data_IF_282260505375
#
_entry.id   IF_282260505375
#
_cell.length_a   1.000
_cell.length_b   1.000
_cell.length_c   1.000
_cell.angle_alpha   90.00
_cell.angle_beta   90.00
_cell.angle_gamma   90.00
#
_symmetry.space_group_name_H-M   'P 1'
#
loop_
_entity.id
_entity.type
_entity.pdbx_description
1 polymer ?
#
# COMPACT_ATOMS: atom_id res chain seq x y z
N UNK A 1 -4.40 -11.66 2.55
CA UNK A 1 -4.66 -11.60 3.63
C UNK A 1 -4.49 -13.00 4.10
N UNK A 2 -4.16 -13.55 5.59
CA UNK A 2 -4.27 -14.55 5.46
C UNK A 2 -4.31 -14.84 7.38
N UNK A 3 -5.23 -15.23 7.64
CA UNK A 3 -5.80 -15.86 8.59
C UNK A 3 -5.17 -17.37 9.41
N UNK A 4 -4.08 -16.86 10.89
CA UNK A 4 -3.56 -17.99 11.12
C UNK A 4 -4.32 -18.20 12.83
N UNK A 5 -4.13 -19.43 12.97
CA UNK A 5 -4.52 -19.68 14.55
C UNK A 5 -2.80 -19.70 14.92
N UNK A 6 -2.14 -19.12 16.15
CA UNK A 6 -1.67 -19.56 17.09
C UNK A 6 -1.34 -20.15 18.16
N UNK A 7 -0.55 -21.76 18.12
CA UNK A 7 -1.02 -22.07 19.66
C UNK A 7 0.38 -23.06 19.95
N UNK A 8 0.59 -22.97 21.09
CA UNK A 8 2.03 -23.29 21.46
C UNK A 8 3.45 -23.33 20.88
N UNK A 9 3.19 -22.49 20.02
CA UNK A 9 4.50 -22.23 18.87
C UNK A 9 3.81 -22.97 17.15
N UNK A 10 3.03 -23.40 17.62
CA UNK A 10 2.41 -24.11 16.21
C UNK A 10 1.32 -22.96 15.39
N UNK A 11 1.44 -22.76 13.96
CA UNK A 11 0.74 -21.73 13.14
C UNK A 11 -0.14 -22.66 12.13
N UNK A 12 -1.75 -22.65 12.10
CA UNK A 12 -2.54 -23.40 11.27
C UNK A 12 -3.32 -21.88 10.59
N UNK A 13 -2.81 -22.29 9.58
CA UNK A 13 -3.58 -21.48 8.07
C UNK A 13 -5.26 -21.67 8.58
N UNK A 14 -5.92 -20.83 8.93
CA UNK A 14 -7.36 -20.88 9.08
C UNK A 14 -8.00 -20.46 7.41
N UNK A 15 -7.91 -19.33 7.11
CA UNK A 15 -8.01 -18.67 5.72
C UNK A 15 -7.43 -17.65 4.93
N UNK A 16 -7.43 -17.49 3.54
CA UNK A 16 -6.85 -17.12 2.96
C UNK A 16 -7.58 -16.18 1.16
N UNK A 17 -6.97 -15.17 2.05
CA UNK A 17 -7.79 -14.17 0.31
C UNK A 17 -6.48 -13.86 -0.18
N UNK A 18 -6.48 -13.76 -1.78
CA UNK A 18 -6.13 -12.69 -2.90
C UNK A 18 -6.66 -12.41 -3.28
N UNK A 19 -5.76 -10.38 -3.68
CA UNK A 19 -6.47 -9.75 -4.59
C UNK A 19 -4.92 -9.01 -4.94
N UNK A 20 -4.82 -9.58 -7.02
CA UNK A 20 -4.18 -8.80 -7.32
C UNK A 20 -4.13 -7.59 -7.41
N UNK A 21 -4.80 -6.98 -7.52
CA UNK A 21 -5.11 -5.25 -7.30
C UNK A 21 -5.22 -4.29 -6.03
N UNK A 22 -5.09 -5.10 -5.12
CA UNK A 22 -4.44 -4.38 -4.16
C UNK A 22 -2.92 -4.31 -3.99
N UNK A 23 -2.25 -3.22 -3.61
CA UNK A 23 -0.85 -3.20 -3.32
C UNK A 23 -0.43 -1.92 -3.71
N UNK A 24 0.83 -1.51 -3.66
CA UNK A 24 1.59 -0.88 -3.43
C UNK A 24 1.82 -0.36 -5.39
N UNK A 25 2.06 -1.10 -5.80
CA UNK A 25 1.60 -0.63 -7.52
C UNK A 25 0.57 -0.29 -7.97
N UNK A 26 -0.81 -0.07 -7.25
CA UNK A 26 -2.20 0.32 -7.77
C UNK A 26 -1.73 1.41 -7.25
N UNK A 27 -1.18 1.76 -6.12
CA UNK A 27 -1.14 3.00 -5.49
C UNK A 27 0.00 4.25 -6.33
N UNK A 28 1.08 3.04 -7.06
CA UNK A 28 1.55 3.73 -7.89
C UNK A 28 0.97 4.31 -8.99
N UNK A 29 0.03 3.49 -9.63
CA UNK A 29 -0.57 3.67 -10.53
C UNK A 29 -1.25 5.16 -10.53
N UNK A 30 -2.44 5.46 -9.52
CA UNK A 30 -3.05 6.38 -9.11
C UNK A 30 -1.81 7.47 -8.97
N UNK A 31 -1.00 7.60 -8.99
CA UNK A 31 0.09 8.51 -8.75
C UNK A 31 0.34 9.04 -10.18
N UNK A 32 0.70 8.12 -10.74
CA UNK A 32 1.02 8.16 -11.79
C UNK A 32 0.02 8.91 -13.17
N UNK A 33 -1.29 8.72 -12.66
CA UNK A 33 -2.34 9.19 -13.48
C UNK A 33 -2.31 10.59 -12.91
N UNK A 34 -2.37 10.50 -11.48
CA UNK A 34 -2.94 12.16 -11.41
C UNK A 34 -1.51 13.23 -11.44
N UNK A 35 -0.53 12.43 -11.63
CA UNK A 35 0.85 13.03 -12.04
C UNK A 35 0.98 13.46 -13.89
N UNK A 36 0.58 12.38 -14.51
CA UNK A 36 0.83 12.57 -15.97
C UNK A 36 -1.18 13.84 -16.52
N UNK A 37 -1.62 13.82 -15.30
CA UNK A 37 -2.93 15.25 -15.84
C UNK A 37 -2.24 16.39 -15.31
N UNK A 38 -1.83 16.49 -13.82
CA UNK A 38 -0.95 17.55 -13.63
C UNK A 38 -0.19 18.25 -14.98
N UNK A 39 0.70 17.22 -15.19
CA UNK A 39 1.60 17.73 -16.27
C UNK A 39 1.05 18.46 -17.79
N UNK A 40 0.35 17.52 -17.87
CA UNK A 40 -0.79 17.88 -19.30
C UNK A 40 -1.51 19.19 -18.91
N UNK A 41 -1.98 19.66 -17.91
CA UNK A 41 -2.68 20.67 -16.95
C UNK A 41 -1.53 21.78 -17.29
N UNK A 42 -0.38 21.70 -16.65
CA UNK A 42 0.41 22.30 -16.66
C UNK A 42 1.29 22.92 -18.19
N UNK A 43 1.69 22.11 -19.21
CA UNK A 43 2.76 22.25 -20.05
C UNK A 43 1.75 22.49 -21.51
N UNK A 44 0.32 21.62 -21.24
CA UNK A 44 -0.37 21.24 -22.62
C UNK A 44 0.39 20.75 -23.22
N UNK A 45 1.18 19.71 -23.19
CA UNK A 45 1.76 18.56 -23.64
C UNK A 45 1.52 17.47 -22.85
N UNK A 46 0.67 16.48 -23.80
CA UNK A 46 0.43 14.66 -23.38
C UNK A 46 1.69 13.84 -23.46
N UNK A 47 1.43 13.66 -22.52
CA UNK A 47 2.53 11.97 -22.67
C UNK A 47 1.49 10.81 -23.43
N UNK A 48 2.06 10.17 -24.68
CA UNK A 48 1.55 9.49 -25.46
C UNK A 48 2.03 8.26 -24.77
N UNK A 49 0.43 7.96 -25.84
CA UNK A 49 0.00 6.10 -25.05
C UNK A 49 1.46 5.18 -25.48
N UNK A 50 2.07 5.23 -26.51
CA UNK A 50 3.39 4.96 -26.79
C UNK A 50 4.70 4.99 -26.31
N UNK A 51 4.96 6.35 -25.47
CA UNK A 51 6.15 6.79 -25.35
C UNK A 51 6.18 5.86 -23.47
N UNK A 52 7.06 4.46 -23.69
CA UNK A 52 6.85 3.84 -22.63
C UNK A 52 8.07 4.27 -21.98
N UNK A 53 9.13 5.09 -22.64
CA UNK A 53 10.15 5.84 -21.68
C UNK A 53 9.49 6.72 -20.60
N UNK A 54 8.71 7.67 -21.26
CA UNK A 54 8.05 8.79 -20.31
C UNK A 54 6.98 8.27 -19.28
N UNK A 55 6.66 7.46 -19.51
CA UNK A 55 5.71 6.27 -18.96
C UNK A 55 6.63 5.75 -17.40
N UNK A 56 7.49 5.17 -18.01
CA UNK A 56 8.51 4.32 -16.98
C UNK A 56 8.90 4.98 -16.54
N UNK A 57 9.76 6.46 -16.39
CA UNK A 57 10.43 7.55 -15.55
C UNK A 57 9.35 8.07 -14.52
N UNK A 58 8.26 8.59 -14.92
CA UNK A 58 6.98 9.01 -14.45
C UNK A 58 6.69 8.02 -13.26
N UNK A 59 7.10 6.63 -13.45
CA UNK A 59 6.60 5.06 -12.69
C UNK A 59 7.60 5.52 -12.06
N UNK A 60 8.53 5.36 -12.02
CA UNK A 60 9.56 5.43 -10.86
C UNK A 60 9.72 6.69 -10.42
N UNK A 61 9.48 7.81 -10.37
CA UNK A 61 9.44 8.89 -9.75
C UNK A 61 8.16 9.01 -8.76
N UNK A 62 7.25 8.51 -9.07
CA UNK A 62 5.69 8.41 -8.33
C UNK A 62 5.85 7.21 -7.31
N UNK A 63 6.66 6.12 -7.85
CA UNK A 63 7.32 5.39 -6.12
C UNK A 63 7.94 6.20 -5.54
N UNK A 64 9.19 6.55 -5.59
CA UNK A 64 10.31 7.57 -4.97
C UNK A 64 9.16 8.34 -3.72
N UNK A 65 8.03 9.15 -4.52
CA UNK A 65 7.20 10.11 -3.97
C UNK A 65 6.49 9.55 -3.09
N UNK A 66 5.47 8.47 -3.40
CA UNK A 66 5.17 7.62 -2.43
C UNK A 66 5.58 6.92 -1.35
N UNK A 67 6.54 6.87 -1.37
CA UNK A 67 8.02 6.08 -0.57
C UNK A 67 8.01 7.21 0.56
N UNK A 68 8.34 8.71 0.15
CA UNK A 68 8.74 9.83 0.82
C UNK A 68 7.81 10.19 1.80
N UNK A 69 6.32 9.95 0.64
CA UNK A 69 5.11 9.86 2.08
C UNK A 69 4.68 9.20 3.30
N UNK A 70 5.39 8.19 3.25
CA UNK A 70 5.24 7.26 4.33
C UNK A 70 6.23 7.91 5.73
N UNK A 71 7.15 8.22 5.35
CA UNK A 71 7.86 9.59 6.47
C UNK A 71 7.51 10.97 6.48
N UNK A 72 6.88 11.84 5.82
CA UNK A 72 6.79 13.08 5.18
C UNK A 72 5.25 13.06 4.71
N UNK A 73 4.53 14.63 5.34
CA UNK A 73 3.53 15.11 5.04
C UNK A 73 3.43 15.49 3.47
N UNK A 74 4.34 15.69 2.70
CA UNK A 74 4.21 16.54 1.29
C UNK A 74 5.66 15.49 0.97
N UNK A 75 5.29 15.72 -0.82
CA UNK A 75 6.96 15.32 -1.04
C UNK A 75 6.22 15.83 -2.60
N UNK A 76 7.49 15.95 -3.08
CA UNK A 76 7.95 16.47 -4.70
C UNK A 76 7.45 15.11 -5.18
N UNK A 77 7.73 15.17 -7.27
CA UNK A 77 7.61 14.52 -7.93
C UNK A 77 8.40 15.32 -9.03
N UNK A 78 9.59 15.03 -9.53
CA UNK A 78 10.80 15.82 -10.41
C UNK A 78 10.77 14.26 -11.60
N UNK A 79 10.46 15.25 -12.82
CA UNK A 79 11.12 14.37 -13.98
C UNK A 79 12.07 15.44 -15.04
N UNK A 80 13.13 15.23 -15.06
CA UNK A 80 13.46 15.82 -16.21
C UNK A 80 13.34 15.23 -17.71
N UNK A 81 13.05 16.22 -18.43
CA UNK A 81 12.46 15.82 -19.86
C UNK A 81 11.40 14.89 -19.86
N UNK A 82 10.44 14.49 -19.22
CA UNK A 82 9.21 14.16 -19.89
C UNK A 82 9.17 13.80 -20.51
N UNK A 83 8.28 14.43 -21.06
CA UNK A 83 7.73 14.51 -22.96
C UNK A 83 7.86 15.74 -23.39
N UNK A 84 8.54 15.47 -25.17
CA UNK A 84 8.52 16.57 -26.04
C UNK A 84 10.00 17.07 -25.49
N UNK A 85 10.84 16.92 -24.26
CA UNK A 85 12.21 17.80 -24.08
C UNK A 85 11.15 18.52 -22.71
N UNK A 86 9.95 18.36 -22.50
CA UNK A 86 9.44 19.50 -21.11
C UNK A 86 9.94 18.60 -19.86
N UNK A 87 10.16 19.53 -18.75
CA UNK A 87 10.70 19.06 -17.45
C UNK A 87 8.87 18.74 -16.91
N UNK A 88 8.79 18.27 -16.01
CA UNK A 88 7.94 18.04 -15.07
C UNK A 88 8.30 18.12 -13.70
N UNK A 89 7.69 18.99 -12.71
CA UNK A 89 7.75 19.30 -11.39
C UNK A 89 6.13 19.33 -10.96
N UNK A 90 5.78 18.33 -10.36
CA UNK A 90 4.90 18.40 -9.21
C UNK A 90 4.69 18.21 -7.62
N UNK A 91 3.98 18.75 -6.96
CA UNK A 91 3.83 18.04 -5.69
C UNK A 91 2.30 17.55 -5.04
N UNK A 92 2.85 16.65 -4.02
CA UNK A 92 1.45 15.81 -3.72
C UNK A 92 2.05 15.43 -1.80
N UNK A 93 0.25 15.85 -0.86
CA UNK A 93 0.58 15.68 0.59
C UNK A 93 -0.21 14.56 0.72
N UNK A 94 0.27 14.27 1.83
CA UNK A 94 -0.26 12.78 2.15
C UNK A 94 -1.88 12.72 1.98
N UNK A 95 -2.73 13.84 2.80
CA UNK A 95 -4.21 13.77 2.46
C UNK A 95 -4.73 13.28 0.98
N UNK A 96 -4.09 13.89 0.05
CA UNK A 96 -4.05 14.00 -1.20
C UNK A 96 -3.78 12.41 -1.71
N UNK A 97 -2.94 11.82 -1.24
CA UNK A 97 -2.52 10.60 -1.41
C UNK A 97 -3.72 9.56 -0.90
N UNK A 98 -4.32 9.72 0.25
CA UNK A 98 -4.89 8.89 1.06
C UNK A 98 -6.74 8.84 0.28
N UNK A 99 -6.80 9.89 -0.23
CA UNK A 99 -8.15 10.28 -1.34
C UNK A 99 -7.81 9.44 -2.11
N UNK A 100 -7.14 9.63 -3.16
CA UNK A 100 -6.71 9.25 -4.04
C UNK A 100 -6.59 7.83 -4.73
N UNK A 101 -5.97 7.34 -3.08
CA UNK A 101 -5.92 5.67 -2.92
C UNK A 101 -7.13 4.77 -2.14
N UNK A 102 -7.98 5.86 -1.97
CA UNK A 102 -9.25 5.43 -0.63
C UNK A 102 -9.81 4.25 -1.49
N UNK A 103 -10.55 3.84 -2.57
CA UNK A 103 -10.63 2.86 -2.95
C UNK A 103 -9.88 1.46 -2.96
N UNK A 104 -8.45 1.83 -3.11
CA UNK A 104 -7.61 0.37 -2.81
C UNK A 104 -7.55 0.25 -1.46
N UNK A 105 -7.70 0.77 -0.63
CA UNK A 105 -7.65 0.93 0.86
C UNK A 105 -8.77 0.33 1.41
N UNK A 106 -10.25 0.62 0.69
CA UNK A 106 -11.47 -0.02 1.19
C UNK A 106 -11.27 -1.31 0.51
N UNK A 107 -10.66 -1.89 -0.65
CA UNK A 107 -10.72 -3.22 -1.20
C UNK A 107 -9.87 -3.83 -0.10
N UNK A 108 -8.81 -3.17 -0.09
CA UNK A 108 -7.79 -3.84 1.06
C UNK A 108 -8.81 -4.49 2.48
N UNK A 109 -9.58 -3.36 2.83
CA UNK A 109 -10.08 -3.46 4.22
C UNK A 109 -11.57 -4.85 4.19
N UNK A 110 -11.83 -4.77 2.71
CA UNK A 110 -13.12 -5.96 2.23
C UNK A 110 -12.33 -7.16 2.32
N UNK A 111 -10.90 -7.14 2.21
CA UNK A 111 -10.35 -8.79 2.01
C UNK A 111 -9.95 -9.00 2.89
N UNK A 112 -10.17 -8.00 4.29
CA UNK A 112 -9.61 -8.41 5.36
C UNK A 112 -11.39 -8.88 5.96
N UNK A 113 -11.81 -8.27 5.99
CA UNK A 113 -13.22 -9.05 6.08
C UNK A 113 -13.76 -10.37 5.75
N UNK A 114 -13.38 -10.53 4.90
CA UNK A 114 -13.81 -11.77 3.84
C UNK A 114 -12.97 -12.94 3.84
N UNK A 115 -11.35 -12.80 4.51
CA UNK A 115 -10.75 -13.19 5.34
C UNK A 115 -11.73 -14.30 6.46
N UNK A 116 -11.27 -12.75 7.69
CA UNK A 116 -12.31 -12.90 8.71
C UNK A 116 -13.54 -14.22 8.70
N UNK A 117 -14.69 -13.70 7.52
CA UNK A 117 -15.66 -14.33 7.51
C UNK A 117 -15.24 -16.12 7.44
N UNK A 118 -14.44 -16.22 6.35
CA UNK A 118 -14.16 -17.76 5.58
C UNK A 118 -13.17 -18.30 6.62
N UNK A 119 -13.08 -17.24 7.88
CA UNK A 119 -12.17 -18.03 8.69
C UNK A 119 -13.23 -18.75 10.41
N UNK A 120 -14.51 -17.98 10.00
CA UNK A 120 -15.72 -18.42 10.91
C UNK A 120 -14.97 -17.41 12.11
N UNK A 121 -14.52 -16.83 12.24
CA UNK A 121 -14.57 -15.96 13.56
C UNK A 121 -14.97 -14.52 13.77
N UNK A 122 -14.75 -14.10 14.19
CA UNK A 122 -15.31 -12.20 14.23
C UNK A 122 -14.31 -11.51 14.41
N UNK A 123 -14.42 -10.52 13.99
CA UNK A 123 -13.45 -9.79 14.36
C UNK A 123 -12.97 -9.35 15.86
N UNK A 124 -13.55 -9.21 16.80
CA UNK A 124 -13.40 -9.56 18.19
C UNK A 124 -12.59 -10.44 19.17
N UNK A 125 -12.40 -11.87 18.28
CA UNK A 125 -11.68 -12.67 18.28
C UNK A 125 -10.20 -13.19 17.57
N UNK A 126 -9.67 -11.50 16.95
CA UNK A 126 -8.93 -11.52 16.26
C UNK A 126 -7.57 -10.75 17.33
N UNK A 127 -6.39 -11.46 17.83
CA UNK A 127 -5.83 -10.50 19.07
C UNK A 127 -4.63 -9.67 18.38
N UNK A 128 -4.35 -10.41 17.11
CA UNK A 128 -3.21 -9.30 16.64
C UNK A 128 -3.42 -8.92 14.67
N UNK A 129 -3.09 -7.97 14.06
CA UNK A 129 -3.26 -7.53 13.08
C UNK A 129 -1.40 -7.38 12.42
N UNK A 130 -0.99 -8.22 12.00
CA UNK A 130 0.46 -8.36 11.36
C UNK A 130 0.47 -7.43 9.93
N UNK A 131 0.95 -6.15 9.93
CA UNK A 131 0.97 -5.42 8.40
C UNK A 131 2.53 -5.78 7.82
N UNK A 132 2.23 -6.91 6.61
CA UNK A 132 3.47 -7.10 6.38
C UNK A 132 3.49 -6.02 4.71
N UNK A 133 4.83 -5.92 3.95
CA UNK A 133 4.95 -5.53 2.61
C UNK A 133 5.17 -4.32 2.79
N UNK A 134 5.89 -3.39 1.63
CA UNK A 134 6.39 -1.67 1.74
C UNK A 134 5.36 -0.82 1.91
N UNK A 135 4.33 -1.24 1.23
CA UNK A 135 2.66 -0.50 1.11
C UNK A 135 2.05 -0.48 2.65
N UNK A 136 2.19 -1.08 3.51
CA UNK A 136 1.46 -1.30 4.79
C UNK A 136 2.26 -0.07 5.42
N UNK A 137 3.36 0.65 5.33
CA UNK A 137 3.79 1.55 5.69
C UNK A 137 3.40 3.14 5.75
N UNK A 138 2.10 3.20 4.59
CA UNK A 138 1.09 4.43 4.46
C UNK A 138 0.52 4.18 5.34
N UNK A 139 0.75 5.26 6.27
CA UNK A 139 -0.36 5.62 7.16
C UNK A 139 -2.27 5.47 7.22
N UNK A 140 -2.67 5.93 5.96
CA UNK A 140 -4.15 5.51 5.29
C UNK A 140 -4.80 4.34 5.47
N UNK A 141 -3.85 3.44 5.12
CA UNK A 141 -4.37 1.64 5.12
C UNK A 141 -3.97 1.32 6.52
N UNK A 142 -3.14 1.63 7.31
CA UNK A 142 -3.60 1.67 9.08
C UNK A 142 -4.51 2.11 9.53
N UNK A 143 -4.73 2.67 9.43
CA UNK A 143 -5.76 3.83 9.69
C UNK A 143 -7.13 3.35 9.35
N UNK A 144 -7.63 3.04 8.01
CA UNK A 144 -8.53 2.38 7.43
C UNK A 144 -8.92 0.99 8.04
N UNK A 145 -7.85 0.10 8.29
CA UNK A 145 -7.85 -1.01 8.96
C UNK A 145 -8.50 -1.04 10.49
N UNK A 146 -7.74 0.43 11.69
CA UNK A 146 -8.24 0.36 12.63
C UNK A 146 -9.46 0.52 12.81
N UNK A 147 -10.28 1.20 12.08
CA UNK A 147 -12.31 0.84 11.74
C UNK A 147 -12.44 -0.66 11.93
N UNK A 148 -12.05 -1.17 11.53
CA UNK A 148 -12.36 -2.72 11.54
C UNK A 148 -12.84 -3.46 13.05
N UNK A 149 -11.48 -2.81 13.78
CA UNK A 149 -11.76 -3.39 15.20
C UNK A 149 -12.12 -2.26 16.20
N UNK A 150 -13.03 -3.18 17.20
CA UNK A 150 -13.74 -2.01 17.79
C UNK A 150 -12.39 -1.68 18.71
N UNK A 151 -12.85 -0.48 19.53
CA UNK A 151 -12.11 0.21 20.16
C UNK A 151 -11.85 -0.93 21.57
N UNK A 152 -12.65 -1.29 21.90
CA UNK A 152 -12.86 -1.87 23.13
C UNK A 152 -12.05 -3.44 22.72
N UNK A 153 -11.88 -4.25 21.77
CA UNK A 153 -11.59 -5.17 21.24
C UNK A 153 -9.61 -5.02 22.04
N UNK A 154 -9.41 -6.40 22.35
CA UNK A 154 -7.96 -6.68 22.53
C UNK A 154 -6.86 -6.67 21.45
N UNK A 155 -7.70 -6.52 19.90
CA UNK A 155 -6.37 -6.30 18.81
C UNK A 155 -5.63 -5.41 18.46
N UNK A 156 -4.42 -5.60 18.88
CA UNK A 156 -3.10 -5.08 17.82
C UNK A 156 -2.64 -4.78 16.75
N UNK A 157 -2.69 -4.08 16.00
CA UNK A 157 -1.96 -3.93 14.65
C UNK A 157 -0.66 -3.04 15.05
N UNK A 158 0.38 -4.59 15.02
CA UNK A 158 1.55 -4.91 14.74
C UNK A 158 2.55 -4.25 13.66
N UNK A 159 3.86 -3.04 14.33
CA UNK A 159 4.46 -2.61 13.34
C UNK A 159 5.88 -3.14 14.08
N UNK A 160 6.03 -4.28 14.88
CA UNK A 160 7.02 -4.83 15.61
C UNK A 160 8.39 -5.00 14.51
N UNK A 161 8.23 -5.45 13.46
CA UNK A 161 9.19 -6.39 12.67
C UNK A 161 9.04 -4.80 11.18
N UNK A 162 10.02 -4.53 10.61
CA UNK A 162 9.86 -3.40 9.32
C UNK A 162 9.08 -4.49 8.34
N UNK A 163 7.85 -3.85 8.09
CA UNK A 163 6.99 -4.51 6.91
C UNK A 163 7.50 -4.93 5.41
N UNK A 164 8.84 -4.78 5.20
CA UNK A 164 9.72 -5.14 3.34
C UNK A 164 10.12 -6.09 4.12
N UNK A 165 10.72 -6.55 5.68
CA UNK A 165 11.77 -7.87 6.30
C UNK A 165 11.12 -8.38 6.40
N UNK A 166 9.83 -8.76 6.47
CA UNK A 166 9.23 -9.45 7.31
C UNK A 166 9.01 -11.17 6.74
N UNK A 167 9.16 -10.94 5.69
CA UNK A 167 8.80 -12.17 4.91
C UNK A 167 10.16 -12.77 4.87
N UNK A 168 11.35 -11.72 4.41
CA UNK A 168 12.84 -12.70 4.40
C UNK A 168 12.95 -13.34 5.84
N UNK A 169 12.91 -12.28 6.85
CA UNK A 169 13.07 -13.04 8.74
C UNK A 169 12.48 -14.09 8.70
N UNK A 170 11.11 -14.32 8.59
CA UNK A 170 10.79 -15.57 8.20
C UNK A 170 10.77 -16.57 7.96
N UNK A 171 11.37 -16.47 6.28
CA UNK A 171 11.97 -17.31 5.49
C UNK A 171 12.97 -18.33 6.39
N UNK A 172 14.01 -17.58 6.82
CA UNK A 172 15.05 -17.26 7.40
C UNK A 172 14.87 -18.31 8.75
N UNK A 173 14.15 -17.80 9.75
CA UNK A 173 13.60 -18.28 10.95
C UNK A 173 13.35 -20.40 10.61
N UNK A 174 11.75 -20.01 9.87
CA UNK A 174 11.45 -20.89 8.70
C UNK A 174 12.87 -22.43 8.59
N UNK A 175 13.56 -21.87 7.80
CA UNK A 175 15.04 -22.66 7.55
C UNK A 175 15.78 -23.26 8.38
N UNK A 176 15.79 -22.87 9.70
CA UNK A 176 15.95 -23.33 10.99
C UNK A 176 15.36 -24.00 12.15
N UNK A 177 14.37 -24.64 11.65
CA UNK A 177 13.45 -25.05 12.53
C UNK A 177 13.26 -26.69 11.97
#
# INVERSE_FOLDING_TARGET
VTVYAARAGLFSKLAYVHDKTVGGRAIDDVLVQHFAKEFTKKTKVSIGDQDARAWAKLRNESELTKRSLSASNSAQCSVESLAEGVDFSGSINRMRLNLLASSIYQTAVDDVKKAIESSKLDTCHVDEVILAGGASRLAGLAEQLSFLFPEDSNTHITYSIDSDQVIARGCAVYARS
#
